data_IF_907072829648
#
_entry.id   IF_907072829648
#
_cell.length_a   1.000
_cell.length_b   1.000
_cell.length_c   1.000
_cell.angle_alpha   90.00
_cell.angle_beta   90.00
_cell.angle_gamma   90.00
#
_symmetry.space_group_name_H-M   'P 1'
#
loop_
_entity.id
_entity.type
_entity.pdbx_description
1 polymer ?
#
# COMPACT_ATOMS: atom_id res chain seq x y z
N UNK A 1 14.10 0.93 12.17
CA UNK A 1 13.85 0.13 10.95
C UNK A 1 14.98 -0.09 9.73
N UNK A 2 14.82 -0.83 9.06
CA UNK A 2 16.05 -1.10 8.08
C UNK A 2 15.43 0.04 6.51
N UNK A 3 16.49 0.62 6.10
CA UNK A 3 16.42 1.49 5.40
C UNK A 3 17.04 1.75 4.31
N UNK A 4 16.93 2.15 3.24
CA UNK A 4 17.11 2.10 1.97
C UNK A 4 16.83 3.20 1.03
N UNK A 5 17.65 4.28 0.81
CA UNK A 5 17.86 5.34 -0.36
C UNK A 5 17.82 4.83 -1.82
N UNK A 6 17.10 5.25 -2.78
CA UNK A 6 17.03 4.99 -4.12
C UNK A 6 16.86 6.65 -4.53
N UNK A 7 18.13 6.91 -5.35
CA UNK A 7 18.42 8.08 -5.79
C UNK A 7 17.66 8.80 -6.59
N UNK A 8 17.31 9.79 -6.97
CA UNK A 8 16.78 10.16 -8.27
C UNK A 8 17.96 9.76 -9.40
N UNK A 9 17.28 9.98 -10.51
CA UNK A 9 17.82 9.65 -11.47
C UNK A 9 17.71 10.50 -12.80
N UNK A 10 16.98 11.86 -12.18
CA UNK A 10 17.29 13.16 -13.38
C UNK A 10 16.40 14.23 -12.92
N UNK A 11 16.21 14.93 -13.84
CA UNK A 11 14.97 16.32 -13.53
C UNK A 11 13.71 15.91 -13.01
N UNK A 12 13.31 15.14 -13.41
CA UNK A 12 11.66 14.18 -13.36
C UNK A 12 11.63 12.74 -12.29
N UNK A 13 12.86 13.02 -11.68
CA UNK A 13 12.90 11.44 -11.10
C UNK A 13 12.82 11.74 -9.84
N UNK A 14 11.90 11.08 -9.01
CA UNK A 14 12.07 11.01 -7.46
C UNK A 14 13.45 10.83 -6.89
N UNK A 15 13.78 10.97 -5.53
CA UNK A 15 14.32 10.57 -4.64
C UNK A 15 13.04 9.54 -3.90
N UNK A 16 13.41 8.23 -3.51
CA UNK A 16 12.66 7.74 -2.67
C UNK A 16 13.39 6.83 -1.75
N UNK A 17 12.90 6.74 -0.38
CA UNK A 17 13.24 6.14 0.35
C UNK A 17 11.99 5.49 1.18
N UNK A 18 12.71 3.93 1.12
CA UNK A 18 11.87 2.92 1.74
C UNK A 18 12.53 2.78 3.08
N UNK A 19 11.64 2.56 4.27
CA UNK A 19 11.63 1.90 5.50
C UNK A 19 10.78 0.39 5.68
N UNK A 20 11.54 -0.39 5.95
CA UNK A 20 11.19 -2.00 6.12
C UNK A 20 10.58 -1.69 7.57
N UNK A 21 9.40 -2.52 7.89
CA UNK A 21 8.68 -2.44 8.99
C UNK A 21 8.34 -3.47 9.37
N UNK A 22 9.11 -4.73 10.54
CA UNK A 22 9.57 -5.82 10.61
C UNK A 22 8.53 -6.86 11.07
N UNK A 23 7.56 -6.35 11.66
CA UNK A 23 6.41 -6.81 12.30
C UNK A 23 4.93 -7.39 11.28
N UNK A 24 5.44 -6.86 10.62
CA UNK A 24 4.04 -6.74 9.40
C UNK A 24 4.86 -7.24 8.08
N UNK A 25 5.93 -6.62 7.91
CA UNK A 25 7.13 -6.51 6.27
C UNK A 25 6.87 -5.86 5.47
N UNK A 26 5.52 -4.82 5.87
CA UNK A 26 5.36 -3.59 5.27
C UNK A 26 6.66 -2.62 4.82
N UNK A 27 6.81 -2.11 3.89
CA UNK A 27 7.71 -0.97 2.97
C UNK A 27 6.64 -0.06 3.28
N UNK A 28 7.34 1.19 3.63
CA UNK A 28 6.57 2.19 3.76
C UNK A 28 7.79 3.47 2.72
N UNK A 29 7.18 4.52 1.95
CA UNK A 29 7.92 5.32 1.59
C UNK A 29 8.10 6.45 1.76
N UNK A 30 8.97 7.81 1.62
CA UNK A 30 9.39 8.91 1.66
C UNK A 30 9.50 9.04 0.18
N UNK A 31 8.79 9.61 -0.38
CA UNK A 31 8.87 10.38 -2.01
C UNK A 31 9.26 11.65 -2.18
N UNK A 32 10.60 11.99 -2.89
CA UNK A 32 10.91 13.67 -2.54
C UNK A 32 11.01 13.82 -4.01
N UNK A 33 10.40 15.38 -3.94
CA UNK A 33 10.99 15.94 -5.31
C UNK A 33 12.66 16.56 -4.51
N UNK A 34 13.77 15.92 -5.40
CA UNK A 34 15.13 16.57 -4.92
C UNK A 34 15.04 18.12 -5.42
N UNK A 35 14.24 18.97 -6.30
CA UNK A 35 14.37 20.30 -6.71
C UNK A 35 13.68 21.12 -5.89
N UNK A 36 12.86 20.93 -5.09
CA UNK A 36 11.66 21.96 -4.14
C UNK A 36 11.63 21.36 -2.66
N UNK A 37 12.13 19.92 -2.40
CA UNK A 37 11.86 19.23 -0.63
C UNK A 37 10.85 18.71 -0.68
N UNK A 38 9.80 19.10 -1.79
CA UNK A 38 8.09 18.55 -0.98
C UNK A 38 8.39 17.21 -1.32
N UNK A 39 7.93 16.46 -0.79
CA UNK A 39 7.53 15.03 -0.12
C UNK A 39 6.46 14.44 -0.23
N UNK A 40 5.72 13.39 -0.50
CA UNK A 40 4.63 12.84 0.07
C UNK A 40 5.43 11.30 0.75
N UNK A 41 4.17 10.55 1.79
CA UNK A 41 4.54 9.74 2.49
C UNK A 41 3.45 8.62 1.97
N UNK A 42 4.14 7.39 1.87
CA UNK A 42 2.99 6.08 0.59
C UNK A 42 3.01 5.07 1.91
N UNK A 43 2.30 4.29 2.57
CA UNK A 43 1.50 3.42 2.82
C UNK A 43 2.30 3.37 4.06
N UNK A 44 1.86 4.27 5.11
CA UNK A 44 3.08 4.42 6.57
C UNK A 44 2.21 3.79 7.65
N UNK A 45 2.54 2.75 8.36
CA UNK A 45 2.11 1.67 8.70
C UNK A 45 2.33 2.57 10.38
N UNK A 46 0.54 2.26 10.89
CA UNK A 46 0.07 2.90 12.84
C UNK A 46 0.62 1.79 13.23
N UNK A 47 1.25 1.81 14.19
CA UNK A 47 1.82 0.37 14.74
C UNK A 47 0.49 -0.07 15.43
N UNK A 48 0.49 -1.54 15.74
CA UNK A 48 -0.77 -2.37 16.55
C UNK A 48 -0.27 -3.36 16.61
N UNK A 49 -0.44 -3.53 18.19
CA UNK A 49 -0.38 -5.07 18.73
C UNK A 49 -2.13 -6.19 18.82
N UNK A 50 -2.50 -7.02 17.86
CA UNK A 50 -3.48 -7.30 17.94
C UNK A 50 -3.92 -8.33 19.48
N UNK A 51 -2.73 -8.62 20.14
CA UNK A 51 -3.26 -9.26 21.47
C UNK A 51 -3.73 -8.55 22.63
N UNK A 52 -3.59 -7.35 22.46
CA UNK A 52 -3.86 -5.97 23.30
C UNK A 52 -4.71 -5.21 23.30
N UNK A 53 -4.84 -5.04 21.65
CA UNK A 53 -5.82 -4.01 20.44
C UNK A 53 -4.72 -2.60 21.09
N UNK A 54 -3.54 -2.62 21.05
CA UNK A 54 -3.17 -1.21 21.73
C UNK A 54 -2.36 -0.82 20.18
N UNK A 55 -2.70 0.42 19.97
CA UNK A 55 -1.66 1.27 18.87
C UNK A 55 -0.41 2.06 19.63
N UNK A 56 0.32 2.09 18.48
CA UNK A 56 1.29 3.00 18.93
C UNK A 56 1.72 4.05 17.28
N UNK A 57 2.80 4.17 17.26
CA UNK A 57 2.75 5.61 16.60
C UNK A 57 4.24 5.71 16.36
N UNK A 58 5.22 4.77 16.58
CA UNK A 58 6.71 4.92 16.69
C UNK A 58 7.25 4.42 14.93
N UNK A 59 6.47 3.55 14.34
CA UNK A 59 7.18 3.42 13.19
C UNK A 59 7.13 4.91 12.15
N UNK A 60 5.73 5.40 12.11
CA UNK A 60 5.36 6.84 12.16
C UNK A 60 6.17 8.07 12.32
N UNK A 61 6.39 8.01 13.03
CA UNK A 61 7.25 9.12 14.04
C UNK A 61 8.80 9.03 13.58
N UNK A 62 9.29 7.30 13.27
CA UNK A 62 10.68 7.50 12.31
C UNK A 62 10.80 8.35 11.17
N UNK A 63 9.84 7.90 10.32
CA UNK A 63 9.56 8.56 9.14
C UNK A 63 9.38 10.24 9.20
N UNK A 64 8.49 10.37 10.26
CA UNK A 64 8.68 11.82 10.24
C UNK A 64 9.83 12.88 10.80
N UNK A 65 10.56 11.89 11.42
CA UNK A 65 11.99 12.65 12.38
C UNK A 65 12.99 12.08 11.39
N UNK A 66 12.72 11.27 10.43
CA UNK A 66 13.47 11.29 8.44
C UNK A 66 13.15 12.53 8.10
N UNK A 67 12.17 12.57 7.69
CA UNK A 67 11.33 13.92 6.97
C UNK A 67 12.08 15.41 7.47
N UNK A 68 11.89 15.86 8.50
CA UNK A 68 12.53 17.10 9.57
C UNK A 68 14.30 16.78 9.30
N UNK A 69 14.94 15.64 9.38
CA UNK A 69 16.05 15.47 9.61
C UNK A 69 16.53 16.08 7.97
N UNK A 70 15.78 15.79 6.73
CA UNK A 70 16.56 15.61 5.45
C UNK A 70 15.73 17.37 4.86
N UNK A 71 14.96 17.91 5.92
CA UNK A 71 14.02 19.33 5.43
C UNK A 71 13.76 19.42 4.66
N UNK A 72 12.67 17.82 4.07
CA UNK A 72 11.57 17.74 3.28
C UNK A 72 10.19 18.11 4.03
N UNK A 73 9.35 18.88 3.01
CA UNK A 73 8.03 19.71 3.22
C UNK A 73 7.07 18.69 2.82
N UNK A 74 6.36 17.64 3.57
CA UNK A 74 5.57 16.96 3.64
C UNK A 74 3.88 17.18 2.24
N UNK A 75 3.63 17.05 1.12
CA UNK A 75 2.54 17.69 0.64
C UNK A 75 1.50 16.45 0.45
N UNK A 76 1.62 15.55 0.61
CA UNK A 76 0.69 14.80 0.63
C UNK A 76 0.93 13.20 1.72
N UNK A 77 -0.38 12.53 2.38
CA UNK A 77 0.09 11.44 2.90
C UNK A 77 -1.26 10.90 1.72
N UNK A 78 -0.32 9.49 1.45
CA UNK A 78 -1.20 8.47 0.47
C UNK A 78 -1.22 7.29 0.90
N UNK A 79 -2.10 6.73 0.83
CA UNK A 79 -2.61 5.01 1.09
C UNK A 79 -3.05 4.53 -0.63
N UNK A 80 -2.16 3.16 -0.74
CA UNK A 80 -2.77 2.49 -2.27
C UNK A 80 -3.74 1.91 -2.06
N UNK A 81 -3.86 1.18 -1.25
CA UNK A 81 -4.94 0.49 -0.74
C UNK A 81 -5.54 0.12 0.58
N UNK A 82 -7.10 0.11 1.10
CA UNK A 82 -7.18 -0.50 2.74
C UNK A 82 -6.08 -2.12 2.89
N UNK A 83 -5.21 -1.46 3.78
CA UNK A 83 -4.55 -2.94 4.36
C UNK A 83 -5.26 -3.79 4.78
N UNK A 84 -4.97 -4.79 4.77
CA UNK A 84 -5.18 -6.30 5.65
C UNK A 84 -4.51 -6.56 6.57
N UNK A 85 -2.94 -6.40 6.72
CA UNK A 85 -1.81 -6.72 7.48
C UNK A 85 -1.55 -5.75 8.25
N UNK A 86 -1.82 -4.42 8.38
CA UNK A 86 -1.49 -3.00 8.77
C UNK A 86 -2.58 -2.10 9.16
N UNK A 87 -2.46 -1.20 9.80
CA UNK A 87 -2.95 -0.34 10.48
C UNK A 87 -2.39 0.99 9.82
N UNK A 88 -3.47 2.01 8.74
CA UNK A 88 -2.56 2.98 8.31
C UNK A 88 -2.95 4.55 9.20
N UNK A 89 -0.85 5.11 9.23
CA UNK A 89 -1.29 6.48 10.20
C UNK A 89 -1.72 7.04 9.58
N UNK A 90 -2.31 7.22 8.35
CA UNK A 90 -2.92 8.44 7.40
C UNK A 90 -3.51 9.55 8.53
N UNK A 91 -4.64 8.90 9.40
CA UNK A 91 -4.99 10.18 10.60
C UNK A 91 -4.25 10.89 11.07
N UNK A 92 -3.07 9.80 11.17
CA UNK A 92 -2.26 10.67 12.44
C UNK A 92 -1.03 11.45 11.91
N UNK A 93 -0.63 10.82 10.71
CA UNK A 93 -0.06 11.64 9.69
C UNK A 93 -0.62 12.84 9.51
N UNK A 94 -1.66 13.20 9.15
CA UNK A 94 -2.49 14.35 8.42
C UNK A 94 -2.33 15.48 9.92
N UNK A 95 -2.69 14.97 10.81
CA UNK A 95 -2.94 15.76 12.14
C UNK A 95 -1.13 16.43 12.50
N UNK A 96 -0.10 15.68 12.13
CA UNK A 96 1.48 16.16 12.38
C UNK A 96 1.65 17.00 11.47
N UNK A 97 1.47 16.65 10.11
CA UNK A 97 2.05 17.39 8.76
C UNK A 97 1.25 18.46 8.68
N UNK A 98 -0.02 18.68 8.97
CA UNK A 98 -1.14 19.50 8.14
C UNK A 98 -1.61 18.70 6.69
N UNK A 99 -0.74 18.30 6.13
CA UNK A 99 -1.06 17.53 4.80
C UNK A 99 -2.17 16.89 4.71
N UNK A 100 -2.80 16.52 3.49
CA UNK A 100 -4.16 15.64 3.00
C UNK A 100 -3.37 14.20 2.65
N UNK A 101 -4.63 13.53 3.05
CA UNK A 101 -4.58 11.94 2.75
C UNK A 101 -5.64 11.80 1.65
N UNK A 102 -5.04 10.81 0.79
CA UNK A 102 -5.82 10.16 -0.29
C UNK A 102 -5.48 8.81 -0.92
N UNK A 103 -6.11 8.55 -1.21
CA UNK A 103 -6.50 6.51 -1.45
C UNK A 103 -7.47 6.71 -3.25
N UNK A 104 -7.45 5.43 -3.44
CA UNK A 104 -8.32 5.23 -4.71
C UNK A 104 -9.45 5.53 -4.46
N UNK A 105 -10.53 5.58 -5.37
CA UNK A 105 -11.91 6.41 -5.18
C UNK A 105 -12.70 5.33 -5.00
N UNK A 106 -12.35 3.73 -5.39
CA UNK A 106 -12.64 2.81 -5.19
C UNK A 106 -13.04 2.12 -3.84
N UNK A 107 -12.21 3.11 -2.51
CA UNK A 107 -12.33 2.53 -1.65
C UNK A 107 -13.82 2.14 -1.19
N UNK A 108 -14.74 3.32 -1.79
CA UNK A 108 -16.25 3.38 -1.82
C UNK A 108 -16.76 2.39 -1.69
N UNK A 109 -16.51 1.52 -2.89
CA UNK A 109 -17.25 -0.08 -3.01
C UNK A 109 -16.47 -1.44 -2.12
N UNK A 110 -15.38 -1.22 -1.45
CA UNK A 110 -14.91 -1.36 -0.62
C UNK A 110 -14.98 -1.41 0.90
N UNK A 111 -15.13 -0.15 1.11
CA UNK A 111 -16.25 0.81 2.64
C UNK A 111 -17.89 -0.58 2.48
N UNK A 112 -18.15 -0.30 1.18
CA UNK A 112 -19.39 -1.10 1.50
C UNK A 112 -19.66 -2.28 1.61
N UNK A 113 -18.82 -2.87 1.09
CA UNK A 113 -18.76 -4.16 1.19
C UNK A 113 -18.40 -4.93 2.33
N UNK A 114 -17.16 -4.10 3.33
CA UNK A 114 -16.87 -4.81 4.61
C UNK A 114 -17.68 -3.95 5.75
N UNK A 115 -18.86 -2.96 5.06
CA UNK A 115 -19.98 -2.80 5.92
C UNK A 115 -20.93 -3.72 6.30
N UNK A 116 -21.02 -4.43 5.45
CA UNK A 116 -21.83 -5.98 5.07
C UNK A 116 -21.30 -6.85 5.86
N UNK A 117 -20.51 -7.15 5.90
CA UNK A 117 -19.35 -8.19 6.13
C UNK A 117 -19.39 -8.05 8.07
N UNK A 118 -18.81 -6.92 8.51
CA UNK A 118 -19.32 -6.44 9.94
C UNK A 118 -20.81 -6.45 10.34
N UNK A 119 -21.84 -6.37 9.30
CA UNK A 119 -22.95 -6.24 9.88
C UNK A 119 -23.23 -4.82 10.49
N UNK A 120 -22.08 -3.71 9.88
CA UNK A 120 -22.33 -2.03 10.24
C UNK A 120 -22.44 -1.34 9.34
N UNK A 121 -23.87 -1.26 8.82
CA UNK A 121 -24.33 -0.29 7.82
C UNK A 121 -24.18 1.35 7.89
N UNK A 122 -23.70 1.91 6.86
CA UNK A 122 -23.23 3.32 6.67
C UNK A 122 -22.14 3.54 7.98
N UNK A 123 -21.23 2.96 8.86
CA UNK A 123 -20.63 3.16 9.56
C UNK A 123 -19.14 3.62 8.83
N UNK A 124 -18.95 3.37 7.40
CA UNK A 124 -17.40 3.99 6.67
C UNK A 124 -18.11 5.23 6.05
N UNK A 125 -17.30 6.18 5.93
CA UNK A 125 -17.46 7.86 4.78
C UNK A 125 -16.27 7.92 4.01
N UNK A 126 -15.66 7.12 3.44
CA UNK A 126 -14.66 7.48 3.01
C UNK A 126 -14.69 8.89 1.56
N UNK A 127 -15.73 9.68 1.66
CA UNK A 127 -15.62 10.86 1.31
C UNK A 127 -15.25 12.00 2.22
N UNK A 128 -15.74 11.41 3.80
CA UNK A 128 -15.15 12.63 4.81
C UNK A 128 -13.74 12.04 4.80
N UNK A 129 -13.42 11.20 5.21
CA UNK A 129 -12.40 10.26 5.74
C UNK A 129 -11.33 10.79 5.37
N UNK A 130 -11.61 10.63 4.00
CA UNK A 130 -10.01 11.03 2.98
C UNK A 130 -10.54 12.74 2.25
N UNK A 131 -9.37 13.29 2.29
CA UNK A 131 -9.13 15.04 1.45
C UNK A 131 -9.35 14.32 0.10
N UNK A 132 -9.29 13.41 -0.58
CA UNK A 132 -8.93 13.05 -2.02
C UNK A 132 -9.52 11.73 -2.43
N UNK A 133 -10.15 11.46 -3.09
CA UNK A 133 -9.92 10.53 -3.65
C UNK A 133 -9.59 10.05 -5.21
N UNK A 134 -8.73 9.25 -5.50
CA UNK A 134 -8.55 9.38 -6.83
C UNK A 134 -9.11 8.57 -7.77
N UNK A 135 -9.52 8.72 -9.03
CA UNK A 135 -9.60 7.99 -10.22
C UNK A 135 -8.55 7.05 -11.12
N UNK A 136 -8.52 6.42 -12.17
CA UNK A 136 -7.98 6.05 -12.70
C UNK A 136 -7.29 7.01 -13.70
N UNK A 137 -6.16 7.37 -14.23
CA UNK A 137 -6.04 8.03 -15.17
C UNK A 137 -5.59 9.45 -14.23
N UNK A 138 -6.39 10.14 -13.14
CA UNK A 138 -5.57 11.13 -12.18
C UNK A 138 -4.28 11.41 -11.98
N UNK A 139 -4.27 13.30 -11.91
CA UNK A 139 -2.80 13.67 -11.95
C UNK A 139 -3.16 14.51 -10.99
N UNK A 140 -1.90 14.71 -9.87
CA UNK A 140 -1.46 15.49 -9.36
C UNK A 140 0.30 15.74 -8.83
N UNK A 141 0.85 16.18 -8.32
CA UNK A 141 2.06 17.27 -8.23
C UNK A 141 2.31 16.44 -6.77
N UNK A 142 4.08 16.39 -6.83
CA UNK A 142 4.42 16.01 -5.37
C UNK A 142 5.76 17.39 -6.10
N UNK A 143 5.60 18.48 -5.15
CA UNK A 143 6.76 19.89 -5.84
C UNK A 143 6.68 19.97 -7.16
N UNK A 144 7.76 19.57 -8.15
CA UNK A 144 7.66 19.79 -9.89
C UNK A 144 7.07 18.41 -10.44
N UNK A 145 7.29 17.33 -9.68
CA UNK A 145 7.26 16.09 -10.18
C UNK A 145 5.64 15.79 -10.59
N UNK A 146 5.27 15.35 -11.54
CA UNK A 146 3.85 15.04 -12.02
C UNK A 146 3.73 13.49 -11.31
N UNK A 147 2.56 13.43 -10.93
CA UNK A 147 2.16 11.90 -10.54
C UNK A 147 0.84 11.72 -11.21
N UNK A 148 1.25 10.29 -11.59
CA UNK A 148 0.02 9.26 -12.51
C UNK A 148 -0.66 8.67 -11.78
N UNK A 149 -2.12 8.54 -11.61
CA UNK A 149 -2.71 7.14 -11.04
C UNK A 149 -3.07 6.40 -11.81
N UNK A 150 -2.63 4.90 -11.24
CA UNK A 150 -3.25 3.68 -11.78
C UNK A 150 -3.98 2.67 -11.04
N UNK A 151 -5.14 2.36 -11.82
CA UNK A 151 -6.09 1.59 -10.94
C UNK A 151 -5.69 0.41 -11.30
N UNK A 152 -5.06 -0.34 -10.21
CA UNK A 152 -4.71 -1.68 -10.53
C UNK A 152 -4.76 -2.59 -9.07
N UNK A 153 -6.55 -2.83 -9.89
CA UNK A 153 -6.88 -4.17 -8.90
C UNK A 153 -6.91 -5.45 -8.78
N UNK A 154 -7.31 -6.56 -7.82
CA UNK A 154 -7.42 -7.95 -8.17
C UNK A 154 -6.36 -8.16 -6.90
N UNK A 155 -5.61 -7.53 -6.12
CA UNK A 155 -5.43 -8.04 -4.69
C UNK A 155 -6.16 -7.48 -4.13
N UNK A 156 -6.80 -6.41 -4.34
CA UNK A 156 -8.29 -5.24 -3.49
C UNK A 156 -8.85 -4.95 -5.05
N UNK A 157 -10.29 -4.44 -4.53
CA UNK A 157 -11.50 -4.19 -5.58
C UNK A 157 -10.50 -2.58 -6.04
N UNK A 158 -9.93 -1.99 -5.34
CA UNK A 158 -9.81 -0.52 -5.56
C UNK A 158 -8.18 0.05 -5.22
N UNK A 159 -7.29 -1.12 -5.10
CA UNK A 159 -5.66 -1.02 -5.37
C UNK A 159 -5.42 0.05 -6.38
N UNK A 160 -4.58 1.29 -6.26
CA UNK A 160 -4.11 1.91 -7.33
C UNK A 160 -2.53 2.01 -6.99
N UNK A 161 -2.08 2.44 -8.24
CA UNK A 161 -0.13 2.58 -8.24
C UNK A 161 0.07 3.85 -8.59
N UNK A 162 1.13 4.51 -8.29
CA UNK A 162 1.22 5.80 -8.36
C UNK A 162 2.52 5.53 -8.89
N UNK A 163 2.03 6.36 -10.40
CA UNK A 163 3.62 6.36 -11.32
C UNK A 163 4.12 8.26 -10.74
N UNK A 164 5.17 8.27 -10.58
CA UNK A 164 6.00 9.24 -9.90
C UNK A 164 7.36 9.54 -10.78
N UNK A 165 7.46 9.88 -12.04
CA UNK A 165 8.81 9.78 -12.80
C UNK A 165 8.58 8.70 -13.21
N UNK A 166 10.38 8.29 -13.14
CA UNK A 166 10.98 6.67 -13.29
C UNK A 166 10.38 6.45 -12.34
N UNK A 167 9.67 5.94 -11.63
CA UNK A 167 8.97 5.44 -10.58
C UNK A 167 7.41 4.91 -9.98
N UNK A 168 7.53 3.74 -9.65
CA UNK A 168 5.85 3.15 -9.48
C UNK A 168 5.85 2.22 -8.28
N UNK A 169 4.77 3.03 -7.45
CA UNK A 169 4.50 2.40 -6.23
C UNK A 169 3.52 1.39 -6.05
N UNK A 170 3.62 0.23 -6.45
CA UNK A 170 3.21 -1.14 -6.90
C UNK A 170 1.97 -1.51 -6.17
N UNK A 171 2.48 -1.42 -4.56
CA UNK A 171 2.24 -2.03 -3.32
C UNK A 171 2.17 -3.79 -3.79
N UNK A 172 0.47 -3.85 -2.86
CA UNK A 172 0.58 -5.45 -3.27
C UNK A 172 -0.03 -5.91 -4.83
N UNK A 173 0.18 -5.27 -5.46
CA UNK A 173 0.18 -5.51 -6.78
C UNK A 173 1.59 -7.21 -7.23
N UNK A 174 3.00 -6.46 -7.11
CA UNK A 174 3.49 -6.84 -7.40
C UNK A 174 4.42 -7.39 -5.78
N UNK A 175 5.33 -8.66 -5.63
CA UNK A 175 6.12 -8.72 -4.60
C UNK A 175 7.54 -8.85 -5.21
N UNK A 176 8.84 -8.87 -4.72
CA UNK A 176 9.76 -8.20 -5.18
C UNK A 176 10.04 -9.42 -5.87
N UNK A 177 10.80 -9.06 -7.26
CA UNK A 177 11.21 -9.84 -8.66
C UNK A 177 11.54 -11.43 -8.84
N UNK A 178 12.00 -11.92 -7.22
CA UNK A 178 12.57 -12.98 -6.40
C UNK A 178 11.18 -13.96 -6.15
N UNK A 179 10.28 -13.13 -5.78
CA UNK A 179 9.48 -13.55 -4.88
C UNK A 179 7.96 -13.76 -6.01
N UNK A 180 7.48 -13.07 -6.58
CA UNK A 180 6.46 -13.28 -7.60
C UNK A 180 5.26 -12.01 -7.70
N UNK A 181 4.32 -12.44 -7.12
CA UNK A 181 3.06 -11.40 -7.08
C UNK A 181 2.48 -11.91 -5.73
N UNK A 182 1.44 -10.49 -5.14
CA UNK A 182 0.74 -11.18 -4.01
C UNK A 182 -0.54 -11.51 -4.10
N UNK A 183 -0.99 -12.00 -3.30
CA UNK A 183 -2.60 -12.85 -3.31
C UNK A 183 -3.67 -12.02 -3.85
N UNK A 184 -4.81 -12.43 -4.37
CA UNK A 184 -5.88 -12.62 -4.66
C UNK A 184 -7.44 -12.39 -4.33
N UNK A 185 -6.85 -13.48 -2.75
CA UNK A 185 -8.29 -13.97 -2.50
C UNK A 185 -9.23 -12.95 -1.58
N UNK A 186 -9.36 -11.85 -1.31
CA UNK A 186 -9.19 -11.07 -0.34
C UNK A 186 -10.64 -10.59 -0.83
N UNK A 187 -11.70 -10.52 0.12
CA UNK A 187 -13.26 -10.23 -0.11
C UNK A 187 -13.34 -8.93 -1.71
N UNK A 188 -13.60 -9.20 -2.49
CA UNK A 188 -13.47 -8.50 -3.83
C UNK A 188 -12.23 -8.83 -4.43
N UNK A 189 -11.15 -9.52 -4.63
CA UNK A 189 -9.56 -9.62 -4.86
C UNK A 189 -10.72 -10.77 -6.32
N UNK A 190 -9.39 -10.40 -7.24
CA UNK A 190 -9.06 -11.56 -8.08
C UNK A 190 -7.85 -12.07 -9.02
N UNK A 191 -7.64 -13.27 -8.96
CA UNK A 191 -6.13 -13.47 -9.86
C UNK A 191 -6.16 -12.66 -11.29
N UNK A 192 -7.67 -13.06 -12.04
CA UNK A 192 -7.57 -12.64 -13.55
C UNK A 192 -7.90 -11.01 -13.74
N UNK A 193 -7.79 -10.54 -12.70
CA UNK A 193 -7.98 -9.09 -12.53
C UNK A 193 -6.68 -8.59 -12.31
N UNK A 194 -6.60 -9.28 -10.92
CA UNK A 194 -4.63 -8.84 -11.21
C UNK A 194 -3.82 -9.24 -12.20
N UNK A 195 -4.04 -10.57 -12.83
CA UNK A 195 -3.31 -10.47 -14.03
C UNK A 195 -2.83 -9.18 -14.97
N UNK A 196 -4.47 -9.00 -15.13
CA UNK A 196 -4.58 -7.20 -15.99
C UNK A 196 -3.63 -6.05 -15.68
N UNK A 197 -3.91 -6.11 -14.16
CA UNK A 197 -3.35 -4.90 -13.88
C UNK A 197 -2.05 -5.19 -13.79
N UNK A 198 -0.92 -6.25 -13.60
CA UNK A 198 0.23 -6.92 -13.51
C UNK A 198 0.92 -6.13 -14.98
N UNK A 199 0.36 -6.77 -16.16
CA UNK A 199 0.43 -6.36 -17.41
C UNK A 199 0.22 -5.12 -17.72
N UNK A 200 -0.86 -4.22 -17.50
CA UNK A 200 -0.74 -2.93 -17.58
C UNK A 200 0.68 -2.13 -16.61
N UNK A 201 0.73 -2.46 -15.55
CA UNK A 201 2.42 -1.93 -15.33
C UNK A 201 2.94 -2.68 -15.24
N UNK A 202 3.23 -3.57 -16.18
CA UNK A 202 4.53 -3.86 -17.13
C UNK A 202 4.63 -3.39 -18.34
N UNK A 203 3.41 -2.51 -18.89
CA UNK A 203 3.62 -1.91 -19.93
C UNK A 203 4.65 -0.30 -20.06
N UNK A 204 4.42 -0.22 -18.55
CA UNK A 204 5.45 0.98 -18.34
C UNK A 204 7.15 0.32 -18.85
N UNK A 205 7.88 2.04 -18.64
CA UNK A 205 9.56 2.11 -19.49
C UNK A 205 10.11 1.03 -18.46
N UNK A 206 11.31 0.14 -19.55
CA UNK A 206 11.83 -0.92 -19.21
C UNK A 206 12.87 -0.07 -17.68
N UNK A 207 13.16 0.67 -17.94
CA UNK A 207 14.01 0.92 -16.44
C UNK A 207 12.96 1.87 -15.57
N UNK A 208 12.09 1.97 -15.43
CA UNK A 208 10.87 2.49 -14.10
C UNK A 208 11.18 1.43 -13.55
N UNK A 209 11.72 2.02 -12.05
CA UNK A 209 11.22 1.56 -10.70
C UNK A 209 10.19 0.91 -10.12
N UNK A 210 10.06 -0.37 -9.77
CA UNK A 210 9.01 -0.06 -9.29
C UNK A 210 9.14 -0.52 -7.73
N UNK A 211 8.57 -0.04 -6.91
CA UNK A 211 8.49 -0.62 -5.61
C UNK A 211 7.33 -1.02 -5.12
N UNK A 212 7.63 -1.91 -4.14
CA UNK A 212 6.71 -3.01 -3.77
C UNK A 212 5.88 -2.79 -2.22
N UNK A 213 4.91 -3.11 -1.96
CA UNK A 213 4.17 -3.09 -0.23
C UNK A 213 5.25 -3.82 0.67
N UNK A 214 5.41 -5.03 0.17
CA UNK A 214 5.38 -6.05 1.45
C UNK A 214 6.82 -7.06 1.01
N UNK A 215 7.76 -7.56 1.89
CA UNK A 215 8.74 -8.40 1.96
C UNK A 215 8.46 -9.09 3.22
N UNK A 216 9.34 -10.34 2.75
CA UNK A 216 9.35 -11.27 4.47
C UNK A 216 10.32 -11.98 4.46
N UNK A 217 11.88 -11.64 4.43
CA UNK A 217 13.10 -12.08 4.24
C UNK A 217 13.04 -13.15 5.31
N UNK A 218 14.01 -13.90 5.71
CA UNK A 218 15.19 -14.45 4.47
C UNK A 218 14.09 -15.10 3.11
N UNK A 219 14.19 -15.06 2.00
CA UNK A 219 13.98 -14.98 0.39
C UNK A 219 15.15 -15.78 0.22
N UNK A 220 15.08 -17.09 -0.45
CA UNK A 220 16.08 -17.79 -0.96
C UNK A 220 17.11 -17.43 -0.30
N UNK A 221 18.30 -16.90 -1.13
CA UNK A 221 19.83 -16.29 -0.19
C UNK A 221 19.81 -15.22 -0.16
N UNK A 222 18.45 -14.15 0.17
CA UNK A 222 18.86 -13.02 0.59
C UNK A 222 18.36 -13.32 1.81
N UNK A 223 18.81 -12.08 3.20
CA UNK A 223 18.70 -12.36 4.64
C UNK A 223 18.03 -10.95 4.65
N UNK A 224 18.06 -9.68 3.98
CA UNK A 224 17.79 -8.68 4.06
C UNK A 224 16.61 -8.04 3.00
N UNK A 225 15.62 -7.60 3.67
CA UNK A 225 14.32 -7.01 3.35
C UNK A 225 15.22 -6.17 1.59
N UNK A 226 14.18 -6.62 0.61
CA UNK A 226 14.62 -5.85 -0.45
C UNK A 226 12.98 -5.36 -1.41
N UNK A 227 12.77 -4.39 -2.44
CA UNK A 227 11.51 -3.41 -2.22
C UNK A 227 11.77 -2.81 -3.65
N UNK A 228 12.36 -3.10 -4.39
CA UNK A 228 13.48 -2.33 -5.94
C UNK A 228 13.21 -3.31 -6.49
N UNK A 229 12.84 -3.37 -7.65
CA UNK A 229 13.49 -3.70 -9.29
C UNK A 229 12.72 -3.21 -9.97
N UNK A 230 13.34 -3.33 -11.50
CA UNK A 230 12.36 -2.47 -12.71
C UNK A 230 11.58 -3.67 -13.34
N UNK A 231 11.04 -2.69 -14.08
CA UNK A 231 10.10 -3.12 -15.23
C UNK A 231 10.73 -4.80 -15.88
N UNK A 232 11.75 -4.11 -16.66
CA UNK A 232 12.68 -5.43 -17.48
C UNK A 232 12.91 -6.25 -16.42
N UNK A 233 13.30 -6.57 -14.90
CA UNK A 233 13.53 -7.26 -14.17
C UNK A 233 12.23 -7.85 -13.99
N UNK A 234 11.07 -7.20 -13.74
CA UNK A 234 9.89 -8.17 -13.88
C UNK A 234 9.62 -8.97 -14.91
N UNK A 235 9.34 -8.82 -15.83
CA UNK A 235 9.60 -8.88 -17.46
C UNK A 235 10.16 -10.61 -17.45
N UNK A 236 11.23 -10.63 -17.34
CA UNK A 236 12.56 -11.27 -17.43
C UNK A 236 12.52 -12.67 -16.73
N UNK A 237 12.47 -12.22 -14.84
CA UNK A 237 13.08 -12.75 -14.19
C UNK A 237 11.68 -13.15 -13.29
N UNK A 238 10.62 -12.69 -13.04
CA UNK A 238 9.73 -12.92 -12.05
C UNK A 238 8.98 -14.21 -12.46
N UNK A 239 8.58 -15.13 -11.14
CA UNK A 239 8.42 -16.19 -11.11
C UNK A 239 7.35 -16.65 -11.58
N UNK A 240 6.11 -15.92 -11.35
CA UNK A 240 4.42 -15.51 -11.76
C UNK A 240 4.15 -15.14 -13.09
N UNK A 241 5.39 -13.91 -13.81
CA UNK A 241 4.66 -13.28 -14.30
C UNK A 241 5.89 -12.82 -15.78
N UNK A 242 6.88 -13.21 -15.23
CA UNK A 242 8.17 -13.25 -16.52
C UNK A 242 8.47 -13.87 -17.29
N UNK A 243 8.87 -13.99 -18.27
CA UNK A 243 8.94 -15.15 -19.37
C UNK A 243 7.63 -15.24 -20.07
N UNK A 244 7.16 -13.99 -20.02
CA UNK A 244 5.49 -14.51 -21.24
C UNK A 244 4.80 -15.55 -20.53
N UNK A 245 4.33 -15.62 -19.32
CA UNK A 245 3.54 -16.58 -18.89
C UNK A 245 1.84 -15.86 -19.09
N UNK A 246 1.27 -16.95 -19.41
CA UNK A 246 0.02 -16.49 -20.09
C UNK A 246 -0.72 -16.45 -18.87
N UNK A 247 -2.25 -15.89 -19.49
CA UNK A 247 -3.16 -15.63 -17.91
C UNK A 247 -3.81 -16.91 -17.62
N UNK A 248 -3.78 -17.84 -18.15
CA UNK A 248 -4.71 -19.07 -17.59
C UNK A 248 -3.36 -20.14 -16.95
N UNK A 249 -2.10 -19.97 -16.57
CA UNK A 249 -1.25 -20.45 -16.25
C UNK A 249 -1.22 -19.55 -14.66
N UNK A 250 -1.04 -18.02 -15.11
CA UNK A 250 -1.07 -17.50 -13.84
C UNK A 250 -2.35 -17.70 -12.52
N UNK A 251 -3.11 -17.60 -13.17
CA UNK A 251 -4.72 -17.73 -12.84
C UNK A 251 -4.40 -19.05 -11.73
N UNK A 252 -4.34 -20.24 -12.81
CA UNK A 252 -4.07 -21.38 -11.73
C UNK A 252 -3.02 -21.59 -10.83
N UNK A 253 -1.48 -20.93 -10.80
CA UNK A 253 -0.43 -20.93 -10.19
C UNK A 253 -1.38 -20.08 -8.66
N UNK A 254 -1.81 -18.72 -9.11
CA UNK A 254 -2.14 -17.76 -7.71
C UNK A 254 -3.26 -18.39 -7.01
N UNK A 255 -4.57 -19.13 -7.64
CA UNK A 255 -5.61 -19.59 -6.96
C UNK A 255 -4.96 -21.01 -6.71
N UNK A 256 -4.14 -21.68 -6.91
CA UNK A 256 -3.71 -23.09 -6.20
C UNK A 256 -2.96 -22.45 -4.77
N UNK A 257 -2.20 -20.92 -4.95
CA UNK A 257 -1.09 -20.74 -3.78
C UNK A 257 -2.06 -20.50 -2.96
N UNK A 258 -3.30 -19.49 -2.73
CA UNK A 258 -4.18 -18.33 -2.16
C UNK A 258 -5.11 -19.62 -1.44
N UNK A 259 -5.46 -20.46 -1.75
CA UNK A 259 -6.12 -21.69 -1.71
C UNK A 259 -5.41 -22.52 -0.44
N UNK A 260 -4.08 -21.92 0.12
CA UNK A 260 -3.23 -22.54 1.29
C UNK A 260 -2.69 -21.72 2.12
N UNK A 261 -3.65 -20.62 1.97
CA UNK A 261 -3.26 -18.95 2.84
C UNK A 261 -4.08 -18.98 3.96
N UNK A 262 -3.70 -18.53 4.81
CA UNK A 262 -4.53 -17.87 6.41
C UNK A 262 -5.26 -16.44 5.90
N UNK A 263 -5.86 -16.36 6.64
CA UNK A 263 -6.43 -14.74 6.94
C UNK A 263 -4.97 -14.33 7.56
N UNK A 264 -4.90 -12.65 7.45
CA UNK A 264 -3.51 -11.97 8.49
C UNK A 264 -4.23 -11.63 8.99
N UNK A 265 -3.17 -11.81 10.42
CA UNK A 265 -4.11 -11.80 11.96
C UNK A 265 -4.43 -10.36 12.00
N UNK A 266 -3.75 -9.39 12.01
CA UNK A 266 -4.45 -7.74 11.54
C UNK A 266 -6.00 -7.39 10.71
N UNK A 267 -6.41 -7.95 9.62
CA UNK A 267 -7.28 -7.85 8.84
C UNK A 267 -8.35 -7.64 9.27
N UNK A 268 -9.34 -8.32 10.15
CA UNK A 268 -10.34 -7.86 11.16
C UNK A 268 -10.85 -7.01 11.61
N UNK A 269 -9.27 -5.71 12.26
CA UNK A 269 -9.11 -4.75 13.03
C UNK A 269 -8.68 -3.56 11.66
N UNK A 270 -7.69 -4.18 11.08
CA UNK A 270 -6.93 -2.68 10.36
C UNK A 270 -7.99 -2.39 9.34
N UNK A 271 -8.74 -2.91 8.71
CA UNK A 271 -10.05 -2.40 7.83
C UNK A 271 -11.30 -1.84 8.63
N UNK A 272 -11.10 -1.90 9.59
CA UNK A 272 -12.35 -1.17 10.61
C UNK A 272 -11.35 0.87 11.28
N UNK A 273 -9.88 0.34 10.56
CA UNK A 273 -9.16 1.86 10.92
C UNK A 273 -9.00 2.49 9.38
N UNK A 274 -8.64 1.49 8.36
CA UNK A 274 -7.97 2.04 7.20
C UNK A 274 -9.49 2.33 6.18
N UNK A 275 -10.35 1.84 6.34
CA UNK A 275 -12.07 2.55 5.73
C UNK A 275 -12.17 3.85 6.08
N UNK A 276 -11.35 3.64 7.25
CA UNK A 276 -11.99 5.26 7.59
C UNK A 276 -10.67 6.53 7.55
N UNK A 277 -9.99 5.98 6.84
CA UNK A 277 -8.58 6.91 6.70
C UNK A 277 -7.72 7.42 7.81
N UNK A 278 -7.76 5.92 8.58
CA UNK A 278 -6.65 5.44 9.84
C UNK A 278 -7.09 6.17 10.64
N UNK A 279 -8.15 6.37 10.87
CA UNK A 279 -8.73 6.61 12.68
C UNK A 279 -9.63 5.14 12.96
N UNK A 280 -9.31 5.11 14.19
CA UNK A 280 -10.03 4.29 15.20
C UNK A 280 -11.53 4.49 15.02
N UNK A 281 -12.55 3.40 15.50
CA UNK A 281 -13.66 3.43 15.60
C UNK A 281 -14.48 4.32 16.55
N UNK A 282 -15.01 5.21 16.38
CA UNK A 282 -15.98 6.05 17.25
C UNK A 282 -15.77 5.48 18.57
N UNK A 283 -15.11 6.75 19.87
CA UNK A 283 -15.62 6.00 21.18
C UNK A 283 -16.45 5.59 21.91
N UNK A 284 -17.13 5.09 22.41
CA UNK A 284 -18.41 4.80 22.90
C UNK A 284 -18.34 5.61 24.48
N UNK A 285 -19.69 5.11 25.25
CA UNK A 285 -19.89 6.17 26.35
C UNK A 285 -19.12 6.05 27.51
N UNK A 286 -17.85 5.31 27.31
CA UNK A 286 -17.15 4.68 28.14
C UNK A 286 -15.57 5.32 27.81
N UNK A 287 -15.79 6.01 26.63
CA UNK A 287 -14.50 7.15 25.97
C UNK A 287 -13.34 5.84 25.27
N UNK A 288 -13.86 4.88 25.58
CA UNK A 288 -12.85 4.05 24.40
C UNK A 288 -13.75 3.54 23.43
N UNK A 289 -12.65 3.01 22.14
CA UNK A 289 -12.85 2.74 21.09
C UNK A 289 -12.94 0.87 21.42
N UNK A 290 -14.05 0.21 20.49
CA UNK A 290 -13.84 -1.07 20.29
C UNK A 290 -14.06 -1.38 18.85
N UNK A 291 -13.71 -2.51 18.46
CA UNK A 291 -13.05 -3.42 17.69
C UNK A 291 -14.72 -4.72 17.62
N UNK A 292 -15.40 -4.33 16.58
CA UNK A 292 -16.56 -5.32 15.82
C UNK A 292 -15.76 -6.71 14.96
N UNK A 293 -15.36 -7.60 16.05
CA UNK A 293 -15.11 -8.81 15.21
C UNK A 293 -16.65 -9.88 14.98
N UNK A 294 -16.45 -10.60 13.56
CA UNK A 294 -17.36 -11.59 13.22
C UNK A 294 -16.94 -12.97 13.44
N UNK A 295 -17.79 -13.20 14.26
CA UNK A 295 -17.38 -14.80 15.06
C UNK A 295 -17.49 -16.19 13.97
N UNK A 296 -17.12 -16.53 13.30
CA UNK A 296 -16.91 -17.97 12.34
C UNK A 296 -17.68 -17.38 10.74
N UNK A 297 -17.66 -16.42 10.88
CA UNK A 297 -17.42 -15.51 9.06
C UNK A 297 -16.88 -16.22 8.08
N UNK A 298 -15.39 -15.99 8.61
CA UNK A 298 -13.91 -16.45 7.80
C UNK A 298 -13.44 -18.09 7.68
#
# INVERSE_FOLDING_TARGET
MFTRKSPSTGARSPEVTGFYEPDTGSIQYVVADPGTKKAALIDVVLDFDPASAKTGTESAQEILDFVKREGLEVEWVLDTHPHADHMMASSWLVKQTGAPNAIGEKVKEIAHLWADLYNMPGVFDPESDFSRLFADGDTFKIGDLDVRVMLSPGHTLGSITYVVGDAAFVHDTFMHVDVGTSRADFPGGSSSVLYDSLQRILELPDETRLFIGHDYPPVKDREDPAWEATVAEHREKNPHVGGGASREDYVKLRDARDATLGLPDRMLYALQVNLRGGQLPEAEADGNSYFKIPANKF
#
